data_IF_215516051071
#
_entry.id   IF_215516051071
#
_cell.length_a   1.000
_cell.length_b   1.000
_cell.length_c   1.000
_cell.angle_alpha   90.00
_cell.angle_beta   90.00
_cell.angle_gamma   90.00
#
_symmetry.space_group_name_H-M   'P 1'
#
loop_
_entity.id
_entity.type
_entity.pdbx_description
1 polymer ?
#
# COMPACT_ATOMS: atom_id res chain seq x y z
N UNK A 1 -2.68 38.47 1.35
CA UNK A 1 -2.90 38.66 0.12
C UNK A 1 -3.91 39.97 -0.21
N UNK A 2 -4.05 40.58 -1.21
CA UNK A 2 -5.10 41.58 -1.59
C UNK A 2 -6.19 40.76 -2.28
N UNK A 3 -7.22 41.17 -1.60
CA UNK A 3 -8.44 40.57 -1.92
C UNK A 3 -9.64 41.49 -3.46
N UNK A 4 -9.07 42.34 -3.68
CA UNK A 4 -9.40 43.32 -4.71
C UNK A 4 -8.64 42.67 -6.21
N UNK A 5 -7.24 42.51 -6.04
CA UNK A 5 -6.44 41.80 -7.46
C UNK A 5 -5.40 40.61 -7.39
N UNK A 6 -6.21 39.51 -6.07
CA UNK A 6 -5.95 38.54 -6.09
C UNK A 6 -4.37 38.06 -5.47
N UNK A 7 -3.44 39.23 -5.41
CA UNK A 7 -2.04 39.28 -5.46
C UNK A 7 -1.63 38.89 -3.98
N UNK A 8 -0.82 38.08 -3.99
CA UNK A 8 -0.34 36.81 -2.69
C UNK A 8 1.07 37.45 -2.47
N UNK A 9 1.70 37.73 -1.32
CA UNK A 9 3.49 37.88 -0.56
C UNK A 9 2.92 36.60 0.05
N UNK A 10 4.10 35.62 0.71
CA UNK A 10 4.71 34.36 1.67
C UNK A 10 5.76 35.29 1.95
N UNK A 11 5.80 34.92 3.80
CA UNK A 11 6.69 34.75 4.30
C UNK A 11 7.17 34.44 5.49
N UNK A 12 8.32 33.32 5.83
CA UNK A 12 8.21 32.50 6.82
C UNK A 12 9.10 33.86 8.09
N UNK A 13 8.23 33.57 8.93
CA UNK A 13 8.81 34.40 9.99
C UNK A 13 10.34 33.68 10.65
N UNK A 14 11.23 34.62 10.93
CA UNK A 14 12.37 33.74 11.93
C UNK A 14 12.37 33.42 12.62
N UNK A 15 13.35 33.25 13.58
CA UNK A 15 13.18 32.38 15.30
C UNK A 15 12.75 33.00 15.93
N UNK A 16 12.97 34.57 16.21
CA UNK A 16 12.78 35.35 17.55
C UNK A 16 11.23 35.73 16.94
N UNK A 17 10.27 35.38 15.65
CA UNK A 17 8.97 35.64 15.47
C UNK A 17 8.52 37.07 15.29
N UNK A 18 9.39 37.41 14.24
CA UNK A 18 9.26 38.41 13.75
C UNK A 18 9.31 38.15 11.79
N UNK A 19 8.86 39.06 11.06
CA UNK A 19 8.50 38.99 9.93
C UNK A 19 8.44 40.04 8.84
N UNK A 20 8.64 40.34 8.10
CA UNK A 20 8.37 41.60 6.76
C UNK A 20 8.31 41.53 5.53
N UNK A 21 7.26 42.06 5.41
CA UNK A 21 6.44 41.93 3.88
C UNK A 21 6.88 43.25 3.16
N UNK A 22 7.89 43.59 1.84
CA UNK A 22 8.03 44.74 1.93
C UNK A 22 7.02 44.35 -0.21
N UNK A 23 7.08 46.02 -0.56
CA UNK A 23 6.52 45.68 -1.74
C UNK A 23 5.04 45.45 -1.74
N UNK A 24 3.94 45.62 -0.71
CA UNK A 24 3.17 45.70 -1.21
C UNK A 24 2.19 46.72 -1.21
N UNK A 25 1.16 46.69 -2.45
CA UNK A 25 0.76 47.05 -3.13
C UNK A 25 0.05 48.38 -2.33
N UNK A 26 -0.27 49.79 -3.04
CA UNK A 26 -1.20 50.42 -2.40
C UNK A 26 -2.51 50.03 -2.30
N UNK A 27 -3.54 50.17 -1.67
CA UNK A 27 -4.94 50.41 -1.54
C UNK A 27 -5.22 48.73 -0.76
N UNK A 28 -6.37 48.30 -0.88
CA UNK A 28 -6.83 47.04 -0.26
C UNK A 28 -8.07 46.54 -0.94
N UNK A 29 -8.56 45.64 -0.44
CA UNK A 29 -8.51 45.11 1.05
C UNK A 29 -7.67 44.09 1.12
N UNK A 30 -6.88 44.12 1.89
CA UNK A 30 -5.74 43.25 2.46
C UNK A 30 -6.69 41.97 3.74
N UNK A 31 -5.78 40.78 3.13
CA UNK A 31 -5.91 39.57 4.11
C UNK A 31 -4.90 39.24 4.66
N UNK A 32 -4.43 39.17 5.71
CA UNK A 32 -3.10 38.68 6.65
C UNK A 32 -3.56 37.59 6.97
N UNK A 33 -3.12 36.19 6.61
CA UNK A 33 -3.24 34.98 7.87
C UNK A 33 -1.93 34.52 7.91
N UNK A 34 -1.67 34.08 8.81
CA UNK A 34 -0.76 33.41 10.12
C UNK A 34 -1.00 32.35 10.19
N UNK A 35 -0.13 31.11 10.29
CA UNK A 35 -0.47 29.31 10.13
C UNK A 35 0.85 28.93 10.54
N UNK A 36 0.93 27.92 11.39
CA UNK A 36 2.03 27.17 12.39
C UNK A 36 1.37 26.00 12.74
N UNK A 37 2.51 24.82 12.95
CA UNK A 37 2.32 23.14 13.00
C UNK A 37 1.42 23.75 14.69
N UNK A 38 0.47 23.11 14.99
CA UNK A 38 -0.17 22.87 16.17
C UNK A 38 -0.63 24.14 16.98
N UNK A 39 -0.96 25.31 15.98
CA UNK A 39 -1.90 26.07 16.33
C UNK A 39 -2.66 26.32 15.42
N UNK A 40 -4.10 27.39 15.84
CA UNK A 40 -5.20 27.41 15.19
C UNK A 40 -4.59 28.67 14.01
N UNK A 41 -5.04 28.37 12.92
CA UNK A 41 -4.74 29.71 12.09
C UNK A 41 -5.29 30.94 12.23
N UNK A 42 -4.65 32.24 12.23
CA UNK A 42 -5.57 33.48 12.59
C UNK A 42 -4.98 34.61 11.39
N UNK A 43 -6.30 35.02 11.00
CA UNK A 43 -6.30 36.13 9.78
C UNK A 43 -7.35 36.98 10.34
N UNK A 44 -6.69 38.44 9.72
CA UNK A 44 -7.15 39.76 9.83
C UNK A 44 -7.24 40.11 8.56
N UNK A 45 -8.87 40.07 8.32
CA UNK A 45 -9.00 41.24 6.89
C UNK A 45 -9.39 42.60 7.16
N UNK A 46 -9.92 43.09 6.16
CA UNK A 46 -9.80 44.67 5.57
C UNK A 46 -8.81 45.66 5.88
N UNK A 47 -7.60 45.49 5.62
CA UNK A 47 -6.34 45.89 5.84
C UNK A 47 -6.45 47.18 4.56
N UNK A 48 -6.34 48.43 4.69
CA UNK A 48 -6.60 49.47 3.69
C UNK A 48 -4.78 49.88 3.96
N UNK A 49 -3.60 49.50 2.67
CA UNK A 49 -2.56 50.05 3.14
C UNK A 49 -2.20 51.71 2.04
N UNK A 50 -2.05 52.38 2.79
CA UNK A 50 -1.35 53.72 2.14
C UNK A 50 0.44 53.78 1.70
N UNK A 51 0.46 54.84 0.63
CA UNK A 51 1.65 54.68 0.09
C UNK A 51 3.14 55.13 1.31
N UNK A 52 4.07 54.38 1.65
CA UNK A 52 5.02 54.66 2.61
C UNK A 52 4.82 54.45 3.99
N UNK A 53 3.10 53.90 4.01
CA UNK A 53 3.31 53.12 5.62
C UNK A 53 3.13 52.03 5.79
N UNK A 54 4.16 51.79 7.03
CA UNK A 54 4.44 50.29 7.73
C UNK A 54 3.51 50.37 8.90
N UNK A 55 2.74 49.24 8.20
CA UNK A 55 1.61 48.52 8.78
C UNK A 55 2.29 47.30 9.97
N UNK A 56 1.99 47.30 11.48
CA UNK A 56 2.56 46.59 12.16
C UNK A 56 1.58 45.80 12.49
N UNK A 57 1.43 44.48 12.00
CA UNK A 57 0.16 43.49 12.37
C UNK A 57 0.66 42.42 13.25
N UNK A 58 0.57 42.35 14.65
CA UNK A 58 1.09 41.34 15.57
C UNK A 58 -0.23 40.15 15.81
N UNK A 59 0.32 39.26 15.88
CA UNK A 59 -0.25 37.73 15.68
C UNK A 59 -0.27 36.70 16.63
N UNK A 60 -1.02 36.40 17.78
CA UNK A 60 -1.37 35.55 18.92
C UNK A 60 -1.71 34.31 18.48
N UNK A 61 -0.81 33.35 17.84
CA UNK A 61 -1.83 31.69 17.90
C UNK A 61 -1.85 31.05 18.38
N UNK A 62 -3.30 30.81 18.76
CA UNK A 62 -3.50 29.77 20.30
C UNK A 62 -3.02 28.30 19.41
N UNK A 63 -3.01 27.73 20.63
CA UNK A 63 -2.69 26.28 20.40
C UNK A 63 -3.62 25.19 19.74
N UNK A 64 -3.90 24.70 18.77
CA UNK A 64 -5.26 24.29 18.41
C UNK A 64 -5.32 22.58 19.27
N UNK A 65 -5.96 22.08 20.18
CA UNK A 65 -6.34 21.17 20.69
C UNK A 65 -6.59 20.25 18.91
N UNK A 66 -5.36 19.60 18.42
CA UNK A 66 -5.30 18.63 17.47
C UNK A 66 -6.41 17.37 18.17
N UNK A 67 -7.93 17.54 18.79
CA UNK A 67 -8.15 16.41 18.37
C UNK A 67 -8.43 16.00 17.14
N UNK A 68 -7.40 14.91 17.47
CA UNK A 68 -7.31 13.66 16.33
C UNK A 68 -8.68 12.74 16.48
N UNK A 69 -9.78 13.34 15.11
CA UNK A 69 -10.83 12.70 15.19
C UNK A 69 -10.28 10.94 15.00
N UNK A 70 -10.60 10.09 15.91
CA UNK A 70 -10.62 8.66 15.84
C UNK A 70 -10.69 8.05 14.81
N UNK A 71 -9.41 8.05 13.88
CA UNK A 71 -9.34 7.15 13.08
C UNK A 71 -9.78 5.84 13.21
N UNK A 72 -11.19 6.02 13.32
CA UNK A 72 -11.59 4.58 13.20
C UNK A 72 -11.00 3.55 12.23
N UNK A 73 -10.09 2.65 12.03
CA UNK A 73 -9.57 2.19 11.27
C UNK A 73 -10.85 1.05 11.75
N UNK A 74 -11.37 1.13 10.58
CA UNK A 74 -12.53 -0.03 10.03
C UNK A 74 -11.50 -0.56 8.99
N UNK A 75 -10.71 -1.55 9.85
CA UNK A 75 -10.33 -2.72 9.32
C UNK A 75 -11.35 -3.76 8.45
N UNK A 76 -11.69 -3.44 6.98
CA UNK A 76 -12.78 -4.25 6.81
C UNK A 76 -11.88 -5.76 6.89
N UNK A 77 -12.78 -6.44 7.77
CA UNK A 77 -12.63 -7.85 8.94
C UNK A 77 -11.28 -8.83 8.05
N UNK A 78 -10.14 -8.46 8.56
CA UNK A 78 -8.81 -8.88 8.07
C UNK A 78 -9.48 -9.97 7.35
N UNK A 79 -9.19 -10.47 5.61
CA UNK A 79 -9.64 -11.56 5.20
C UNK A 79 -8.65 -12.63 5.99
N UNK A 80 -7.75 -12.07 6.76
CA UNK A 80 -6.80 -13.69 7.53
C UNK A 80 -7.45 -13.68 8.74
N UNK A 81 -8.65 -13.34 9.60
CA UNK A 81 -8.96 -13.30 10.49
C UNK A 81 -10.51 -14.08 9.81
N UNK A 82 -10.60 -14.85 8.77
CA UNK A 82 -11.93 -14.85 8.66
C UNK A 82 -12.32 -16.34 9.59
N UNK A 83 -13.44 -15.97 10.54
CA UNK A 83 -14.14 -17.05 11.32
C UNK A 83 -14.42 -18.48 10.84
N UNK A 84 -14.57 -18.17 8.98
CA UNK A 84 -15.10 -19.96 8.76
C UNK A 84 -13.56 -20.08 8.29
N UNK A 85 -12.20 -20.03 8.72
CA UNK A 85 -11.36 -20.63 7.58
C UNK A 85 -10.45 -21.76 8.77
N UNK A 86 -10.82 -22.93 8.33
CA UNK A 86 -10.00 -24.40 8.57
C UNK A 86 -8.72 -24.73 8.27
N UNK A 87 -8.00 -24.21 9.24
CA UNK A 87 -6.39 -24.73 9.60
C UNK A 87 -5.36 -23.24 8.76
N UNK A 88 -4.06 -23.20 8.83
CA UNK A 88 -3.26 -22.41 8.30
C UNK A 88 -3.54 -22.67 6.49
N UNK A 89 -3.95 -21.48 6.10
CA UNK A 89 -4.19 -21.41 4.19
C UNK A 89 -3.73 -20.15 4.24
N UNK A 90 -3.22 -20.25 2.97
CA UNK A 90 -2.86 -18.87 2.48
C UNK A 90 -3.77 -19.04 0.98
N UNK A 91 -4.32 -17.95 0.93
CA UNK A 91 -4.66 -17.22 -0.77
C UNK A 91 -3.98 -15.91 -0.79
N UNK A 92 -3.37 -16.10 -2.16
CA UNK A 92 -2.79 -15.42 -3.66
C UNK A 92 -3.68 -14.93 -3.93
N UNK A 93 -4.59 -13.61 -3.86
CA UNK A 93 -5.59 -12.54 -4.88
C UNK A 93 -5.06 -12.62 -6.36
N UNK A 94 -5.86 -12.44 -6.99
CA UNK A 94 -5.19 -11.70 -8.19
C UNK A 94 -4.65 -10.42 -8.76
N UNK A 95 -5.13 -9.12 -7.63
CA UNK A 95 -4.36 -8.44 -7.53
C UNK A 95 -3.02 -8.43 -6.98
N UNK A 96 -2.97 -9.04 -6.18
CA UNK A 96 -1.58 -9.45 -5.60
C UNK A 96 -0.48 -10.36 -7.00
N UNK A 97 -1.33 -11.50 -7.58
CA UNK A 97 -0.37 -11.95 -8.57
C UNK A 97 -0.09 -11.07 -9.91
N UNK A 98 -0.96 -9.83 -9.97
CA UNK A 98 -0.72 -8.76 -11.29
C UNK A 98 0.40 -8.07 -10.30
N UNK A 99 0.40 -7.48 -9.43
CA UNK A 99 1.70 -6.59 -8.84
C UNK A 99 2.71 -7.30 -8.54
N UNK A 100 2.90 -8.82 -8.59
CA UNK A 100 4.23 -9.01 -8.50
C UNK A 100 4.83 -9.32 -9.99
N UNK A 101 6.18 -8.97 -10.02
CA UNK A 101 7.09 -9.38 -11.14
C UNK A 101 7.51 -11.06 -11.38
N UNK A 102 6.53 -11.38 -12.11
CA UNK A 102 6.49 -13.35 -12.13
C UNK A 102 7.84 -13.34 -13.15
N UNK A 103 8.78 -13.79 -13.19
CA UNK A 103 10.07 -13.82 -13.19
C UNK A 103 9.93 -14.80 -14.60
N UNK A 104 8.52 -15.14 -15.61
CA UNK A 104 8.83 -15.96 -16.76
C UNK A 104 6.98 -16.74 -16.61
N UNK A 105 6.46 -16.00 -16.10
CA UNK A 105 5.11 -16.19 -16.22
C UNK A 105 4.49 -17.11 -15.33
N UNK A 106 5.64 -17.55 -14.36
CA UNK A 106 5.47 -19.05 -13.27
C UNK A 106 4.54 -19.14 -12.06
N UNK A 107 3.21 -19.14 -11.87
CA UNK A 107 2.39 -19.71 -10.87
C UNK A 107 3.17 -20.25 -9.42
N UNK A 108 3.96 -21.21 -10.22
CA UNK A 108 4.36 -22.15 -9.12
C UNK A 108 5.59 -20.87 -8.37
N UNK A 109 6.00 -20.09 -8.68
CA UNK A 109 7.07 -19.52 -8.00
C UNK A 109 6.28 -18.48 -7.27
N UNK A 110 5.20 -17.85 -7.53
CA UNK A 110 4.01 -17.16 -6.49
C UNK A 110 3.74 -17.78 -5.02
N UNK A 111 3.50 -19.62 -5.54
CA UNK A 111 3.79 -20.43 -4.25
C UNK A 111 4.49 -20.20 -2.84
N UNK A 112 5.96 -19.52 -3.34
CA UNK A 112 6.98 -18.88 -2.35
C UNK A 112 6.84 -17.84 -1.30
N UNK A 113 5.75 -16.87 -1.80
CA UNK A 113 5.01 -16.13 -0.80
C UNK A 113 5.02 -16.49 0.34
N UNK A 114 3.95 -18.11 0.15
CA UNK A 114 4.11 -18.42 1.63
C UNK A 114 5.19 -19.12 2.15
N UNK A 115 5.21 -18.19 3.65
CA UNK A 115 6.15 -19.02 4.48
C UNK A 115 6.54 -20.38 4.15
N UNK A 116 5.57 -21.53 4.53
CA UNK A 116 5.17 -22.61 4.56
C UNK A 116 5.80 -23.57 3.27
N UNK A 117 6.13 -22.72 2.26
CA UNK A 117 6.36 -23.47 0.41
C UNK A 117 8.04 -23.20 0.31
N UNK A 118 8.02 -24.66 -0.25
CA UNK A 118 9.57 -24.53 -0.72
C UNK A 118 9.46 -24.67 -1.85
N UNK A 119 10.63 -24.37 -2.84
CA UNK A 119 10.39 -24.79 -4.32
C UNK A 119 12.07 -25.78 -4.50
N UNK A 120 12.07 -27.10 -4.46
CA UNK A 120 13.21 -27.47 -4.83
C UNK A 120 13.38 -27.42 -6.11
N UNK A 121 14.02 -26.44 -6.66
CA UNK A 121 14.88 -26.97 -8.38
C UNK A 121 16.27 -27.47 -8.29
N UNK A 122 15.86 -28.63 -8.76
CA UNK A 122 16.81 -29.05 -9.21
C UNK A 122 17.70 -29.45 -10.75
N UNK A 123 18.68 -28.64 -10.40
CA UNK A 123 19.83 -28.22 -12.21
C UNK A 123 20.50 -29.47 -12.82
N UNK A 124 19.99 -31.01 -12.54
CA UNK A 124 20.34 -31.64 -13.53
C UNK A 124 20.37 -32.85 -14.31
N UNK A 125 20.65 -33.98 -15.19
CA UNK A 125 20.07 -34.12 -16.49
C UNK A 125 18.77 -34.48 -16.19
N UNK A 126 18.12 -34.87 -15.13
CA UNK A 126 16.56 -34.81 -15.11
C UNK A 126 16.07 -34.15 -13.87
N UNK A 127 15.81 -33.03 -14.44
CA UNK A 127 15.01 -32.04 -13.27
C UNK A 127 14.02 -32.81 -12.22
N UNK A 128 14.49 -32.94 -11.37
CA UNK A 128 13.47 -33.32 -9.70
C UNK A 128 13.30 -32.23 -9.16
N UNK A 129 13.12 -31.29 -9.92
CA UNK A 129 11.94 -29.74 -9.09
C UNK A 129 10.78 -30.52 -8.70
N UNK A 130 10.48 -29.60 -7.94
CA UNK A 130 8.91 -29.25 -7.01
C UNK A 130 8.96 -29.08 -5.80
N UNK A 131 7.32 -28.88 -5.57
CA UNK A 131 7.02 -27.71 -4.30
C UNK A 131 6.74 -28.96 -2.86
N UNK A 132 7.41 -28.54 -2.03
CA UNK A 132 7.76 -28.87 -0.56
C UNK A 132 6.26 -27.85 0.28
N UNK A 133 5.75 -28.35 1.17
CA UNK A 133 4.53 -27.62 1.71
C UNK A 133 4.58 -27.69 2.94
N UNK A 134 5.10 -27.23 4.05
CA UNK A 134 5.25 -27.91 5.13
C UNK A 134 6.06 -28.63 5.78
N UNK A 135 7.44 -28.93 4.77
CA UNK A 135 8.21 -29.88 4.81
C UNK A 135 7.99 -31.41 4.60
N UNK A 136 6.48 -31.47 3.66
CA UNK A 136 6.18 -32.43 3.22
C UNK A 136 7.14 -32.73 2.30
N UNK A 137 7.11 -34.36 1.38
CA UNK A 137 7.87 -34.71 0.81
C UNK A 137 6.65 -34.21 -0.81
N UNK A 138 7.59 -33.58 -1.57
CA UNK A 138 6.99 -33.08 -2.59
C UNK A 138 5.77 -34.27 -3.19
N UNK A 139 5.83 -35.65 -3.32
CA UNK A 139 5.06 -36.33 -4.14
C UNK A 139 3.99 -36.73 -3.31
N UNK A 140 3.81 -36.17 -1.81
CA UNK A 140 2.36 -36.20 -1.24
C UNK A 140 1.28 -34.88 -1.67
N UNK A 141 2.18 -33.45 -1.82
CA UNK A 141 1.13 -32.42 -2.62
C UNK A 141 0.31 -32.93 -3.83
N UNK A 142 -1.07 -32.39 -3.73
CA UNK A 142 -1.94 -32.79 -4.70
C UNK A 142 -2.58 -31.27 -5.28
N UNK A 143 -2.27 -31.49 -6.78
CA UNK A 143 -2.40 -29.70 -7.37
C UNK A 143 -4.35 -30.10 -7.86
N UNK A 144 -5.09 -29.11 -7.68
CA UNK A 144 -5.98 -29.50 -8.19
C UNK A 144 -6.38 -27.69 -8.74
N UNK A 145 -6.84 -27.70 -10.38
CA UNK A 145 -7.47 -26.60 -10.66
C UNK A 145 -8.84 -26.88 -11.11
N UNK A 146 -9.39 -25.34 -10.51
CA UNK A 146 -11.03 -25.74 -10.56
C UNK A 146 -11.90 -26.88 -9.58
N UNK A 147 -10.85 -27.04 -8.10
CA UNK A 147 -11.56 -28.52 -7.86
C UNK A 147 -11.02 -29.96 -8.70
N UNK A 148 -10.67 -29.52 -9.82
CA UNK A 148 -10.15 -31.28 -10.48
C UNK A 148 -8.82 -31.66 -10.02
N UNK A 149 -8.36 -32.95 -9.43
CA UNK A 149 -7.07 -32.80 -9.63
C UNK A 149 -6.04 -33.37 -10.67
N UNK A 150 -5.17 -32.48 -11.10
CA UNK A 150 -4.48 -32.27 -12.16
C UNK A 150 -3.08 -33.16 -11.46
N UNK A 151 -3.09 -34.19 -11.84
CA UNK A 151 -2.00 -35.14 -11.55
C UNK A 151 -1.39 -35.98 -12.83
N UNK A 152 -0.33 -36.07 -13.28
CA UNK A 152 0.55 -36.54 -14.36
C UNK A 152 0.60 -38.39 -14.09
N UNK A 153 -0.25 -38.90 -14.11
CA UNK A 153 -0.74 -40.39 -14.08
C UNK A 153 1.05 -41.22 -14.51
N UNK A 154 1.69 -40.73 -15.50
CA UNK A 154 2.37 -41.59 -15.50
C UNK A 154 3.85 -41.68 -15.40
N UNK A 155 3.95 -40.50 -14.80
CA UNK A 155 5.78 -40.11 -14.39
C UNK A 155 5.59 -39.43 -13.00
N UNK A 156 4.37 -39.30 -11.97
CA UNK A 156 4.18 -39.04 -11.11
C UNK A 156 3.90 -37.54 -10.78
N UNK A 157 2.92 -37.27 -10.18
CA UNK A 157 2.41 -36.51 -8.87
C UNK A 157 3.01 -34.91 -8.99
N UNK A 158 3.64 -34.66 -10.13
CA UNK A 158 4.34 -32.88 -10.39
C UNK A 158 3.79 -32.46 -11.57
N UNK A 159 2.58 -31.56 -11.34
CA UNK A 159 2.28 -30.27 -12.75
C UNK A 159 3.58 -30.04 -13.31
N UNK A 160 3.99 -30.47 -14.59
CA UNK A 160 4.74 -29.82 -15.49
C UNK A 160 6.25 -30.39 -15.31
N UNK A 161 6.39 -31.76 -14.88
CA UNK A 161 7.89 -32.25 -14.66
C UNK A 161 8.75 -32.17 -16.14
N UNK A 162 7.88 -32.36 -17.61
CA UNK A 162 8.98 -32.85 -18.11
C UNK A 162 8.68 -31.90 -19.53
N UNK A 163 7.89 -30.76 -19.44
CA UNK A 163 7.62 -29.59 -20.60
C UNK A 163 7.65 -28.06 -20.24
N UNK A 164 8.14 -27.27 -20.76
CA UNK A 164 7.66 -25.78 -20.86
C UNK A 164 6.67 -26.23 -22.05
N UNK A 165 5.49 -25.70 -22.07
CA UNK A 165 4.51 -24.57 -21.57
C UNK A 165 3.99 -24.94 -20.23
N UNK A 166 3.91 -24.30 -19.13
CA UNK A 166 3.11 -23.99 -18.29
C UNK A 166 1.65 -24.10 -18.93
N UNK A 167 0.72 -25.01 -19.26
CA UNK A 167 -0.51 -24.95 -19.79
C UNK A 167 -1.39 -24.22 -19.43
N UNK A 168 -1.37 -23.40 -17.74
CA UNK A 168 -2.24 -22.20 -17.67
C UNK A 168 -1.46 -20.64 -17.57
N UNK A 169 -2.11 -20.01 -18.27
CA UNK A 169 -1.43 -18.62 -18.18
C UNK A 169 -1.43 -17.82 -17.03
N UNK A 170 -0.85 -17.06 -16.41
CA UNK A 170 -1.19 -16.07 -15.63
C UNK A 170 -2.60 -15.25 -15.24
N UNK A 171 -2.74 -14.83 -16.45
CA UNK A 171 -3.77 -14.35 -16.42
C UNK A 171 -5.43 -14.98 -16.41
N UNK A 172 -5.10 -16.35 -16.49
CA UNK A 172 -6.18 -17.67 -16.16
C UNK A 172 -6.56 -17.41 -14.91
N UNK A 173 -5.43 -17.03 -13.97
CA UNK A 173 -5.44 -17.42 -12.76
C UNK A 173 -6.28 -16.54 -11.75
N UNK A 174 -7.23 -16.33 -11.48
CA UNK A 174 -8.10 -15.76 -10.19
C UNK A 174 -7.22 -15.76 -8.86
N UNK A 175 -7.33 -16.94 -7.94
CA UNK A 175 -6.80 -17.25 -7.40
C UNK A 175 -5.62 -18.75 -7.02
N UNK A 176 -5.36 -18.18 -5.90
CA UNK A 176 -4.28 -19.19 -5.52
C UNK A 176 -4.31 -19.60 -4.49
N UNK A 177 -4.55 -20.72 -3.80
CA UNK A 177 -5.20 -21.30 -2.28
C UNK A 177 -3.73 -22.48 -1.93
N UNK A 178 -3.20 -22.51 -0.94
CA UNK A 178 -2.13 -23.33 -0.51
C UNK A 178 -2.80 -23.22 0.95
N UNK A 179 -2.84 -25.20 1.01
CA UNK A 179 -2.97 -25.21 2.31
C UNK A 179 -2.01 -26.81 2.71
N UNK A 180 -1.12 -25.96 3.61
CA UNK A 180 -0.45 -26.74 4.28
C UNK A 180 -1.01 -28.04 5.46
N UNK A 181 -2.42 -27.83 5.64
CA UNK A 181 -3.12 -28.93 5.99
C UNK A 181 -4.05 -28.67 6.58
N UNK A 182 -5.07 -28.86 5.76
CA UNK A 182 -6.85 -29.39 6.18
C UNK A 182 -7.33 -29.80 7.05
N UNK A 183 -7.39 -29.27 7.74
CA UNK A 183 -7.86 -29.83 9.53
C UNK A 183 -9.39 -29.33 9.30
N UNK A 184 -9.96 -29.93 10.01
CA UNK A 184 -11.32 -29.41 10.75
C UNK A 184 -11.10 -29.29 12.33
N UNK A 185 -11.43 -27.64 12.61
CA UNK A 185 -10.81 -27.90 14.43
C UNK A 185 -12.32 -27.99 14.73
#
# INVERSE_FOLDING_TARGET
>A
MNLSNGRRWEVVTHSAGGYVIEDAAVGGPYRIEARALGFAPEARAGIVLALGQRLVADFELRPAAIELAPHEVTAPGDPILNAGRTGPGEIISRARIAELPNHGRDFLALTTLSPHTAISVSSGAAPTGGITIAGQNRLYNSFQIDGGMNHDVYRGRLPGRETLPRPISLEALEEIQILPAPFDV
#
